data_IF_672277749798
#
_entry.id   IF_672277749798
#
_cell.length_a   1.000
_cell.length_b   1.000
_cell.length_c   1.000
_cell.angle_alpha   90.00
_cell.angle_beta   90.00
_cell.angle_gamma   90.00
#
_symmetry.space_group_name_H-M   'P 1'
#
loop_
_entity.id
_entity.type
_entity.pdbx_description
1 polymer ?
#
# COMPACT_ATOMS: atom_id res chain seq x y z
N UNK A 1 57.62 -36.68 -37.12
CA UNK A 1 57.27 -35.69 -38.84
C UNK A 1 55.90 -35.84 -39.28
N UNK A 2 54.91 -34.66 -40.32
CA UNK A 2 53.77 -34.93 -40.26
C UNK A 2 53.03 -36.72 -41.18
N UNK A 3 51.88 -36.98 -40.98
CA UNK A 3 50.47 -36.05 -41.33
C UNK A 3 49.80 -36.40 -40.38
N UNK A 4 48.15 -36.24 -40.24
CA UNK A 4 47.54 -35.06 -41.08
C UNK A 4 46.32 -35.34 -41.65
N UNK A 5 45.23 -34.70 -41.30
CA UNK A 5 43.73 -35.67 -41.69
C UNK A 5 42.85 -37.21 -41.79
N UNK A 6 41.55 -37.25 -41.59
CA UNK A 6 40.71 -36.50 -41.84
C UNK A 6 38.87 -37.13 -41.20
N UNK A 7 38.33 -36.01 -41.25
CA UNK A 7 36.50 -36.34 -41.37
C UNK A 7 36.07 -37.24 -40.24
N UNK A 8 35.59 -36.71 -38.72
CA UNK A 8 34.70 -37.49 -38.32
C UNK A 8 33.24 -37.17 -38.41
N UNK A 9 32.35 -37.73 -39.17
CA UNK A 9 31.04 -37.21 -39.50
C UNK A 9 30.36 -37.01 -38.29
N UNK A 10 29.77 -36.43 -38.02
CA UNK A 10 28.57 -36.03 -36.71
C UNK A 10 27.65 -35.07 -37.02
N UNK A 11 26.56 -35.86 -37.04
CA UNK A 11 25.52 -34.66 -37.37
C UNK A 11 24.84 -33.70 -36.68
N UNK A 12 24.82 -32.41 -37.20
CA UNK A 12 24.55 -31.42 -36.28
C UNK A 12 22.87 -31.65 -35.47
N UNK A 13 22.41 -31.00 -34.42
CA UNK A 13 20.94 -31.37 -34.08
C UNK A 13 20.29 -30.23 -34.60
N UNK A 14 18.84 -30.33 -35.01
CA UNK A 14 18.33 -29.21 -35.39
C UNK A 14 18.28 -28.04 -34.33
N UNK A 15 17.79 -26.72 -34.18
CA UNK A 15 17.58 -25.76 -33.43
C UNK A 15 16.20 -26.22 -32.66
N UNK A 16 16.17 -26.47 -31.15
CA UNK A 16 14.76 -26.26 -30.74
C UNK A 16 14.45 -25.10 -30.68
N UNK A 17 13.08 -24.91 -31.44
CA UNK A 17 12.55 -23.33 -31.20
C UNK A 17 11.51 -23.29 -29.83
N UNK A 18 12.27 -22.53 -29.04
CA UNK A 18 12.10 -21.92 -27.43
C UNK A 18 11.23 -20.72 -27.83
N UNK A 19 9.58 -21.12 -27.97
CA UNK A 19 8.48 -20.77 -27.87
C UNK A 19 8.57 -20.35 -25.69
N UNK A 20 8.74 -19.20 -25.55
CA UNK A 20 9.08 -19.13 -24.33
C UNK A 20 7.60 -18.02 -24.15
N UNK A 21 6.46 -18.86 -24.04
CA UNK A 21 5.14 -18.36 -23.37
C UNK A 21 5.83 -17.98 -22.19
N UNK A 22 5.40 -16.27 -21.74
CA UNK A 22 5.23 -15.42 -20.94
C UNK A 22 4.12 -16.08 -19.83
N UNK A 23 4.24 -17.18 -19.07
CA UNK A 23 2.85 -16.76 -17.93
C UNK A 23 2.76 -15.47 -17.24
N UNK A 24 1.64 -14.97 -17.49
CA UNK A 24 0.79 -14.09 -16.71
C UNK A 24 1.03 -15.00 -15.38
N UNK A 25 0.95 -13.78 -14.20
CA UNK A 25 0.43 -14.51 -13.16
C UNK A 25 -0.85 -14.74 -12.83
N UNK A 26 -1.36 -16.07 -12.84
CA UNK A 26 -2.36 -16.44 -12.63
C UNK A 26 -3.25 -15.94 -11.06
N UNK A 27 -3.61 -14.74 -10.88
CA UNK A 27 -4.58 -14.36 -10.06
C UNK A 27 -5.55 -15.01 -9.86
N UNK A 28 -6.06 -15.65 -8.77
CA UNK A 28 -7.80 -16.12 -8.92
C UNK A 28 -8.93 -15.26 -8.52
N UNK A 29 -9.53 -14.89 -9.77
CA UNK A 29 -10.46 -14.39 -10.10
C UNK A 29 -12.02 -14.54 -9.37
N UNK A 30 -12.67 -14.14 -8.29
CA UNK A 30 -13.56 -14.75 -7.39
C UNK A 30 -15.37 -13.93 -8.22
N UNK A 31 -15.65 -14.38 -8.86
CA UNK A 31 -17.26 -14.32 -9.52
C UNK A 31 -17.84 -14.30 -8.17
N UNK A 32 -18.00 -13.61 -7.33
CA UNK A 32 -19.46 -13.66 -6.81
C UNK A 32 -20.59 -12.92 -7.27
N UNK A 33 -21.81 -14.40 -7.03
CA UNK A 33 -22.87 -13.61 -7.39
C UNK A 33 -24.00 -13.32 -6.06
N UNK A 34 -24.52 -12.04 -5.80
CA UNK A 34 -25.03 -11.47 -5.06
C UNK A 34 -26.67 -12.40 -4.94
N UNK A 35 -26.94 -12.67 -3.19
CA UNK A 35 -28.52 -13.23 -3.56
C UNK A 35 -29.28 -12.40 -3.04
N UNK A 36 -30.65 -12.73 -4.04
CA UNK A 36 -32.23 -12.38 -4.52
C UNK A 36 -32.52 -10.93 -3.71
N UNK A 37 -32.49 -11.29 -1.93
CA UNK A 37 -32.40 -10.70 -1.10
C UNK A 37 -31.52 -9.47 -0.20
N UNK A 38 -31.04 -9.00 -1.17
CA UNK A 38 -29.97 -7.51 -1.16
C UNK A 38 -30.94 -6.51 -0.57
N UNK A 39 -30.79 -5.86 0.36
CA UNK A 39 -31.71 -4.29 0.45
C UNK A 39 -31.06 -3.41 -0.16
N UNK A 40 -32.18 -2.76 -0.53
CA UNK A 40 -31.97 -1.38 -1.89
C UNK A 40 -31.34 -0.53 -1.21
N UNK A 41 -31.34 -0.40 0.17
CA UNK A 41 -30.06 0.42 0.69
C UNK A 41 -28.71 1.20 0.48
N UNK A 42 -28.26 0.36 -0.60
CA UNK A 42 -26.65 0.08 -0.64
C UNK A 42 -26.63 1.86 -1.70
N UNK A 43 -27.55 2.13 -2.68
CA UNK A 43 -27.08 2.83 -3.34
C UNK A 43 -26.60 4.42 -3.09
N UNK A 44 -26.90 4.68 -2.22
CA UNK A 44 -26.92 5.97 -1.16
C UNK A 44 -25.32 5.89 -0.50
N UNK A 45 -24.63 4.52 -0.19
CA UNK A 45 -23.30 4.39 0.33
C UNK A 45 -22.42 4.20 -1.30
N UNK A 46 -22.48 3.69 -2.08
CA UNK A 46 -21.93 3.76 -3.23
C UNK A 46 -22.18 4.85 -4.08
N UNK A 47 -22.89 6.21 -3.89
CA UNK A 47 -22.87 7.02 -4.24
C UNK A 47 -22.33 8.23 -3.33
N UNK A 48 -21.80 7.95 -2.39
CA UNK A 48 -20.68 9.04 -1.23
C UNK A 48 -19.65 9.54 -2.24
N UNK A 49 -18.60 10.86 -2.19
CA UNK A 49 -17.56 11.00 -2.78
C UNK A 49 -16.85 10.49 -2.21
N UNK A 50 -15.75 10.94 -2.80
CA UNK A 50 -14.39 10.03 -2.69
C UNK A 50 -13.81 10.94 -1.60
N UNK A 51 -13.23 10.17 -0.67
CA UNK A 51 -12.75 10.52 0.68
C UNK A 51 -11.33 11.75 0.16
N UNK A 52 -11.63 12.83 1.22
CA UNK A 52 -10.78 14.08 0.44
C UNK A 52 -9.68 13.90 1.40
N UNK A 53 -8.32 14.43 1.10
CA UNK A 53 -7.25 14.60 2.15
C UNK A 53 -7.87 15.50 3.75
N UNK A 54 -8.15 16.33 3.36
CA UNK A 54 -8.73 17.29 4.55
C UNK A 54 -9.80 16.52 5.60
N UNK A 55 -10.44 15.39 4.87
CA UNK A 55 -11.26 14.49 5.96
C UNK A 55 -10.37 13.45 6.62
N UNK A 56 -9.52 12.69 5.45
CA UNK A 56 -9.20 11.33 6.40
C UNK A 56 -7.89 12.41 7.03
N UNK A 57 -7.08 13.61 6.70
CA UNK A 57 -6.02 14.49 7.93
C UNK A 57 -6.28 15.55 7.86
N UNK A 58 -7.29 15.69 8.81
CA UNK A 58 -7.91 17.05 9.10
C UNK A 58 -7.03 18.17 9.93
N UNK A 59 -6.36 17.23 10.48
CA UNK A 59 -5.00 18.18 11.47
C UNK A 59 -3.72 18.27 10.88
N UNK A 60 -2.93 19.58 11.07
CA UNK A 60 -1.50 19.77 11.06
C UNK A 60 -0.85 19.02 12.25
N UNK A 61 -1.46 19.25 13.40
CA UNK A 61 -0.90 18.54 14.57
C UNK A 61 -1.90 17.48 15.27
N UNK A 62 -1.60 16.11 15.68
CA UNK A 62 -2.67 15.37 16.26
C UNK A 62 -2.47 15.11 17.51
N UNK A 63 -3.24 15.03 18.17
CA UNK A 63 -3.04 14.44 19.74
C UNK A 63 -3.75 13.49 19.92
N UNK A 64 -3.55 12.41 20.36
CA UNK A 64 -4.58 10.74 20.54
C UNK A 64 -4.65 10.89 21.94
N UNK A 65 -5.56 10.00 22.25
CA UNK A 65 -6.22 9.55 23.12
C UNK A 65 -5.63 9.31 24.51
N UNK A 66 -3.86 8.73 24.26
CA UNK A 66 -3.13 8.75 25.01
C UNK A 66 -2.37 9.30 25.52
N UNK A 67 -2.61 10.68 24.99
CA UNK A 67 -1.98 12.06 25.00
C UNK A 67 -0.97 12.25 24.40
N UNK A 68 0.13 11.20 23.82
CA UNK A 68 0.91 11.29 22.32
C UNK A 68 0.27 12.45 21.37
N UNK A 69 1.77 13.05 20.91
CA UNK A 69 1.39 14.18 19.82
C UNK A 69 2.40 13.87 18.51
N UNK A 70 1.96 14.21 17.49
CA UNK A 70 2.36 14.03 15.96
C UNK A 70 2.11 15.16 15.30
N UNK A 71 3.09 15.27 14.55
CA UNK A 71 3.51 16.77 13.16
C UNK A 71 2.99 16.12 12.25
N UNK A 72 1.91 16.55 11.01
CA UNK A 72 1.70 16.11 10.03
C UNK A 72 2.89 17.20 8.90
N UNK A 73 3.98 16.15 8.48
CA UNK A 73 5.28 17.18 8.31
C UNK A 73 4.84 16.55 6.57
N UNK A 74 4.07 16.30 5.71
CA UNK A 74 3.87 15.85 4.50
C UNK A 74 2.45 15.35 4.16
N UNK A 75 1.89 15.76 2.78
CA UNK A 75 0.69 15.38 2.15
C UNK A 75 0.92 14.93 1.32
N UNK A 76 0.52 14.34 0.24
CA UNK A 76 0.92 13.37 -0.98
C UNK A 76 -0.59 12.96 -1.45
N UNK A 77 -1.44 13.74 -2.40
CA UNK A 77 -2.42 13.03 -2.89
C UNK A 77 -2.48 13.02 -4.66
N UNK A 78 -2.99 11.91 -5.09
CA UNK A 78 -3.06 11.53 -6.44
C UNK A 78 -4.17 10.66 -6.98
N UNK A 79 -4.69 10.51 -7.97
CA UNK A 79 -5.77 10.16 -9.08
C UNK A 79 -4.82 8.28 -9.17
N UNK A 80 -3.90 8.72 -9.66
CA UNK A 80 -2.76 7.16 -9.85
C UNK A 80 -2.31 6.52 -8.58
N UNK A 81 -3.06 5.80 -8.43
CA UNK A 81 -2.97 4.62 -7.27
C UNK A 81 -1.74 4.09 -7.37
N UNK A 82 -1.39 3.33 -8.38
CA UNK A 82 -0.08 2.65 -8.40
C UNK A 82 1.04 3.57 -7.82
N UNK A 83 0.99 5.26 -7.93
CA UNK A 83 2.11 6.16 -8.11
C UNK A 83 2.28 6.22 -6.31
N UNK A 84 3.35 5.02 -5.61
CA UNK A 84 3.03 4.75 -4.35
C UNK A 84 3.11 3.40 -4.03
N UNK A 85 3.20 2.40 -4.68
CA UNK A 85 2.68 0.97 -4.40
C UNK A 85 4.25 0.02 -4.39
N UNK A 86 4.25 -1.46 -4.12
CA UNK A 86 4.51 -2.64 -4.39
C UNK A 86 4.69 -2.55 -5.90
N UNK A 87 5.60 -2.86 -6.75
CA UNK A 87 5.02 -3.48 -8.04
C UNK A 87 3.70 -4.05 -7.97
N UNK A 88 3.76 -5.71 -7.08
CA UNK A 88 2.62 -6.17 -6.86
C UNK A 88 1.14 -5.66 -6.35
N UNK A 89 1.36 -4.95 -5.75
CA UNK A 89 0.06 -4.01 -5.17
C UNK A 89 -0.23 -2.83 -6.34
N UNK A 90 0.61 -2.44 -7.12
CA UNK A 90 0.14 -1.28 -8.42
C UNK A 90 -0.49 -2.24 -9.23
N UNK A 91 0.19 -3.64 -9.43
CA UNK A 91 -0.73 -4.24 -10.58
C UNK A 91 -1.57 -4.78 -10.22
N UNK A 92 -2.34 -5.51 -9.26
CA UNK A 92 -3.84 -5.37 -7.95
C UNK A 92 -4.34 -4.90 -8.41
N UNK A 93 -4.08 -3.36 -8.02
CA UNK A 93 -4.64 -2.17 -8.08
C UNK A 93 -5.65 -1.31 -9.57
N UNK A 94 -4.47 -2.00 -10.60
CA UNK A 94 -4.58 -1.84 -11.71
C UNK A 94 -5.61 -2.44 -12.52
N UNK A 95 -5.62 -3.69 -12.61
CA UNK A 95 -6.42 -4.70 -12.70
C UNK A 95 -7.56 -4.44 -11.95
N UNK A 96 -8.44 -4.11 -11.06
CA UNK A 96 -9.33 -3.59 -10.44
C UNK A 96 -10.45 -2.65 -11.20
N UNK A 97 -9.32 -1.52 -11.58
CA UNK A 97 -10.06 -0.19 -12.36
C UNK A 97 -10.58 0.50 -11.57
N UNK A 98 -10.72 0.52 -10.35
CA UNK A 98 -11.60 0.73 -9.45
C UNK A 98 -11.37 1.99 -8.45
N UNK A 99 -9.48 2.21 -8.03
CA UNK A 99 -9.13 3.24 -7.12
C UNK A 99 -9.47 4.34 -7.65
N UNK A 100 -9.83 4.89 -7.01
CA UNK A 100 -10.27 6.66 -7.58
C UNK A 100 -9.26 7.69 -6.57
N UNK A 101 -8.60 7.38 -5.51
CA UNK A 101 -7.40 7.97 -4.91
C UNK A 101 -6.77 7.48 -4.36
N UNK A 102 -5.43 8.28 -3.96
CA UNK A 102 -4.69 7.66 -2.85
C UNK A 102 -4.59 8.84 -2.45
N UNK A 103 -4.25 8.95 -1.04
CA UNK A 103 -4.12 10.19 -0.04
C UNK A 103 -2.91 9.42 0.93
N UNK A 104 -1.61 10.01 0.74
CA UNK A 104 -0.73 10.00 2.05
C UNK A 104 -0.01 10.67 2.76
N UNK A 105 -0.18 10.78 4.02
CA UNK A 105 0.42 11.48 4.90
C UNK A 105 1.60 10.99 5.34
N UNK A 106 2.64 12.31 5.94
CA UNK A 106 3.86 11.45 7.14
C UNK A 106 3.23 12.55 8.20
N UNK A 107 3.51 11.37 8.93
CA UNK A 107 3.72 12.20 10.47
C UNK A 107 5.03 11.61 11.25
N UNK A 108 5.47 12.78 12.30
CA UNK A 108 6.08 12.62 12.99
C UNK A 108 6.14 13.10 14.25
N UNK A 109 6.72 12.11 15.53
CA UNK A 109 6.74 12.58 16.96
C UNK A 109 7.17 14.00 17.25
N UNK A 110 7.14 14.60 18.66
CA UNK A 110 7.32 15.71 19.16
C UNK A 110 9.09 15.70 19.33
N UNK A 111 9.73 14.28 19.50
CA UNK A 111 11.27 13.92 19.50
C UNK A 111 11.35 14.53 17.78
N UNK A 112 10.91 14.53 16.93
CA UNK A 112 11.66 13.71 15.35
C UNK A 112 12.02 12.61 14.71
N UNK A 113 11.73 11.77 15.96
CA UNK A 113 12.35 10.44 15.77
C UNK A 113 11.58 9.47 15.09
N UNK A 114 10.39 9.55 14.69
CA UNK A 114 9.64 8.53 14.52
C UNK A 114 9.25 9.01 13.05
N UNK A 115 9.13 8.10 12.28
CA UNK A 115 8.44 8.44 10.58
C UNK A 115 7.43 7.58 10.39
N UNK A 116 5.99 8.10 10.23
CA UNK A 116 5.21 7.22 9.94
C UNK A 116 4.13 7.64 8.77
N UNK A 117 3.84 6.79 7.43
CA UNK A 117 3.47 7.19 6.63
C UNK A 117 2.65 6.76 6.72
N UNK A 118 0.97 7.42 6.91
CA UNK A 118 -0.19 6.60 6.77
C UNK A 118 -1.04 6.74 5.45
N UNK A 119 -1.46 5.66 4.61
CA UNK A 119 -1.94 6.01 3.49
C UNK A 119 -3.40 5.36 3.03
N UNK A 120 -4.58 6.74 2.96
CA UNK A 120 -5.60 5.79 2.41
C UNK A 120 -5.71 5.69 0.74
N UNK A 121 -6.19 4.51 0.61
CA UNK A 121 -7.11 4.17 -1.17
C UNK A 121 -8.32 4.18 -1.05
N UNK A 122 -9.34 4.76 -1.44
CA UNK A 122 -10.35 5.01 -1.60
C UNK A 122 -10.70 4.39 -3.50
N UNK A 123 -11.65 3.26 -3.05
CA UNK A 123 -12.17 2.58 -4.21
C UNK A 123 -13.45 2.85 -4.42
N UNK A 124 -14.07 2.55 -6.07
CA UNK A 124 -15.27 2.93 -6.44
C UNK A 124 -16.46 1.75 -5.83
N UNK A 125 -15.71 0.37 -5.43
CA UNK A 125 -16.50 -1.09 -5.11
C UNK A 125 -15.41 -1.05 -3.81
N UNK A 126 -16.23 -2.25 -3.27
CA UNK A 126 -15.93 -2.69 -1.89
C UNK A 126 -15.26 -3.88 -2.52
N UNK A 127 -15.55 -4.71 -3.19
CA UNK A 127 -14.62 -5.67 -3.80
C UNK A 127 -13.20 -5.25 -3.97
N UNK A 128 -12.66 -4.29 -4.66
CA UNK A 128 -11.64 -4.09 -4.73
C UNK A 128 -10.66 -4.06 -3.88
N UNK A 129 -11.13 -2.75 -2.68
CA UNK A 129 -10.86 -2.58 -0.99
C UNK A 129 -10.39 -4.15 -0.54
N UNK A 130 -11.47 -4.92 -0.73
CA UNK A 130 -11.32 -6.23 -0.09
C UNK A 130 -10.13 -7.26 -0.91
N UNK A 131 -10.03 -7.40 -2.12
CA UNK A 131 -8.93 -8.06 -2.87
C UNK A 131 -7.67 -7.44 -2.27
N UNK A 132 -7.83 -5.87 -2.29
CA UNK A 132 -6.25 -5.19 -1.36
C UNK A 132 -6.24 -5.39 -0.23
N UNK A 133 -6.88 -4.83 0.32
CA UNK A 133 -7.09 -5.62 1.56
C UNK A 133 -6.48 -7.36 1.93
N UNK A 134 -7.06 -8.12 1.49
CA UNK A 134 -7.05 -9.51 1.61
C UNK A 134 -5.62 -10.12 0.80
N UNK A 135 -4.93 -9.47 -0.31
CA UNK A 135 -3.33 -9.66 -0.50
C UNK A 135 -2.72 -9.08 0.46
N UNK A 136 -2.90 -7.87 0.55
CA UNK A 136 -2.19 -7.42 1.66
C UNK A 136 -2.02 -8.33 2.99
N UNK A 137 -3.29 -8.69 3.19
CA UNK A 137 -3.28 -9.14 4.56
C UNK A 137 -2.09 -10.60 4.98
N UNK A 138 -2.24 -11.80 3.37
CA UNK A 138 -1.65 -12.42 3.11
C UNK A 138 -0.44 -12.21 3.12
N UNK A 139 0.17 -11.37 2.56
CA UNK A 139 1.66 -10.90 2.06
C UNK A 139 1.76 -9.76 2.43
N UNK A 140 2.16 -9.38 3.75
CA UNK A 140 2.36 -7.36 3.76
C UNK A 140 3.14 -7.14 3.60
N UNK A 141 4.17 -8.13 2.75
CA UNK A 141 5.66 -7.46 2.54
C UNK A 141 6.09 -7.26 0.72
N UNK A 142 4.99 -8.49 0.25
CA UNK A 142 4.96 -8.20 -1.09
C UNK A 142 3.77 -7.23 -1.28
N UNK A 143 2.93 -6.84 -0.95
CA UNK A 143 1.60 -5.95 -1.16
C UNK A 143 1.86 -4.85 0.15
N UNK A 144 2.97 -3.92 -0.12
CA UNK A 144 3.12 -2.82 0.86
C UNK A 144 2.64 -1.36 -0.36
N UNK A 145 2.65 -0.26 0.89
CA UNK A 145 2.57 1.43 0.23
C UNK A 145 3.98 1.65 0.72
N UNK A 146 4.63 2.78 -0.34
CA UNK A 146 5.83 2.99 0.12
C UNK A 146 5.63 4.34 0.73
N UNK A 147 6.84 4.08 1.72
CA UNK A 147 6.64 5.69 2.88
C UNK A 147 7.19 6.69 1.98
N UNK A 148 6.78 8.16 2.01
CA UNK A 148 7.18 9.42 1.75
C UNK A 148 8.19 9.10 2.48
N UNK A 149 9.10 10.42 2.07
CA UNK A 149 10.26 11.05 2.04
C UNK A 149 9.87 12.06 2.83
N UNK A 150 10.88 12.54 3.97
CA UNK A 150 10.15 13.81 4.58
C UNK A 150 10.89 14.82 3.96
N UNK A 151 10.10 16.13 3.78
CA UNK A 151 10.61 17.06 2.46
C UNK A 151 11.71 17.53 3.26
N UNK A 152 12.71 17.89 2.74
CA UNK A 152 13.56 19.22 3.16
C UNK A 152 13.93 20.17 4.39
N UNK A 153 12.49 20.93 4.20
CA UNK A 153 12.20 21.65 5.39
C UNK A 153 11.45 20.90 6.36
N UNK A 154 11.39 19.71 6.09
CA UNK A 154 11.10 19.32 7.65
C UNK A 154 12.47 19.09 8.59
N UNK A 155 13.91 19.18 8.01
CA UNK A 155 14.84 18.86 8.89
C UNK A 155 14.94 17.35 9.29
N UNK A 156 14.83 16.55 8.75
CA UNK A 156 14.69 15.12 9.39
C UNK A 156 15.69 14.11 7.80
N UNK A 157 15.82 13.32 8.71
CA UNK A 157 16.89 12.06 7.81
C UNK A 157 15.63 11.78 6.75
N UNK A 158 16.02 11.17 5.44
CA UNK A 158 15.11 9.75 4.27
C UNK A 158 15.51 8.72 5.16
N UNK A 159 15.04 7.61 5.60
CA UNK A 159 15.03 6.57 5.79
C UNK A 159 15.89 5.56 5.09
N UNK A 160 16.93 4.95 5.72
CA UNK A 160 17.45 4.25 4.77
C UNK A 160 16.76 2.82 3.96
N UNK A 161 17.02 2.48 2.58
CA UNK A 161 15.89 1.88 2.49
C UNK A 161 16.52 -0.16 3.19
N UNK A 162 15.56 -0.41 3.18
CA UNK A 162 15.31 -2.15 3.98
C UNK A 162 15.67 -1.36 5.59
N UNK A 163 15.55 -0.77 5.86
CA UNK A 163 15.20 -0.45 7.71
C UNK A 163 14.28 -1.10 7.55
N UNK A 164 14.21 -1.97 9.00
CA UNK A 164 13.26 -2.02 9.82
C UNK A 164 12.22 -1.34 10.40
N UNK A 165 10.61 -2.09 9.49
CA UNK A 165 9.61 -0.88 9.53
C UNK A 165 8.60 -1.70 10.03
N UNK A 166 7.40 -1.39 10.55
CA UNK A 166 6.06 -1.73 11.26
C UNK A 166 5.13 -1.42 9.89
N UNK A 167 4.86 -2.26 9.39
CA UNK A 167 3.35 -2.37 8.31
C UNK A 167 2.08 -2.68 8.77
N UNK A 168 1.09 -1.76 8.62
CA UNK A 168 -0.26 -2.25 9.52
C UNK A 168 -1.15 -1.73 8.32
N UNK A 169 -1.84 -2.46 8.62
CA UNK A 169 -3.43 -1.42 7.66
C UNK A 169 -4.58 -1.97 8.54
N UNK A 170 -5.49 -1.43 8.22
CA UNK A 170 -6.97 -1.66 8.61
C UNK A 170 -7.85 -1.53 7.03
N UNK A 171 -9.40 -1.94 6.57
CA UNK A 171 -10.11 -1.72 6.12
C UNK A 171 -11.85 -1.17 6.52
N UNK A 172 -12.14 0.06 5.59
CA UNK A 172 -13.69 0.46 6.21
C UNK A 172 -14.91 0.12 4.96
N UNK A 173 -15.68 0.27 4.70
CA UNK A 173 -16.55 -0.06 3.91
C UNK A 173 -16.29 -0.13 2.19
N UNK A 174 -15.14 0.70 1.58
CA UNK A 174 -14.48 1.29 0.31
C UNK A 174 -13.57 1.63 0.32
N UNK A 175 -12.26 1.99 1.67
CA UNK A 175 -11.31 2.25 1.50
C UNK A 175 -10.38 1.25 2.24
N UNK A 176 -9.29 1.18 1.94
CA UNK A 176 -7.93 0.12 2.88
C UNK A 176 -7.20 1.66 3.18
N UNK A 177 -7.05 1.69 4.73
CA UNK A 177 -5.87 2.68 5.32
C UNK A 177 -4.93 1.50 5.67
N UNK A 178 -3.75 2.32 4.95
CA UNK A 178 -2.14 1.22 5.48
C UNK A 178 -1.17 2.41 6.51
N UNK A 179 -0.42 2.10 7.35
CA UNK A 179 0.13 2.64 7.93
C UNK A 179 1.83 2.23 8.30
N UNK A 180 3.02 2.71 7.66
CA UNK A 180 4.21 1.98 7.73
C UNK A 180 5.33 3.33 8.15
N UNK A 181 5.47 2.79 9.66
CA UNK A 181 6.47 3.30 10.76
C UNK A 181 7.95 2.59 10.56
N UNK A 182 8.53 3.56 10.88
CA UNK A 182 10.19 3.55 10.75
C UNK A 182 10.52 4.40 11.94
N UNK A 183 11.64 4.15 12.40
CA UNK A 183 12.35 5.26 13.19
C UNK A 183 13.68 5.90 12.08
N UNK A 184 13.77 7.38 12.30
CA UNK A 184 14.55 8.02 11.36
C UNK A 184 15.85 7.85 10.92
N UNK A 185 16.58 7.27 12.21
CA UNK A 185 17.88 6.92 12.66
C UNK A 185 17.95 5.14 11.77
N UNK A 186 16.82 4.94 11.10
CA UNK A 186 16.73 3.58 10.78
C UNK A 186 17.28 2.30 12.30
N UNK A 187 16.93 2.36 13.13
CA UNK A 187 17.21 2.02 14.35
C UNK A 187 16.27 0.38 14.19
N UNK A 188 16.84 -0.39 14.54
CA UNK A 188 15.69 -1.53 14.88
C UNK A 188 15.28 -1.74 16.42
N UNK A 189 15.52 -0.92 17.33
CA UNK A 189 15.35 -0.84 18.60
C UNK A 189 13.66 -0.79 18.78
N UNK A 190 13.61 -0.39 20.12
CA UNK A 190 12.20 0.25 20.30
C UNK A 190 10.74 -0.37 19.60
N UNK A 191 11.05 -1.50 18.90
CA UNK A 191 10.15 -1.68 17.81
C UNK A 191 8.47 -1.65 18.18
N UNK A 192 8.01 -2.08 19.74
CA UNK A 192 6.96 -2.02 20.26
C UNK A 192 6.48 -0.98 20.64
N UNK A 193 7.70 0.21 20.57
CA UNK A 193 7.08 1.69 21.03
C UNK A 193 6.63 1.97 19.11
N UNK A 194 7.67 1.63 18.11
CA UNK A 194 6.91 2.27 16.68
C UNK A 194 5.70 1.75 16.29
N UNK A 195 5.59 0.16 16.90
CA UNK A 195 4.35 -0.64 16.55
C UNK A 195 3.08 0.26 17.07
N UNK A 196 3.40 0.51 18.50
CA UNK A 196 2.19 1.09 19.22
C UNK A 196 1.88 3.01 18.48
N UNK A 197 2.91 3.75 17.77
CA UNK A 197 2.61 4.83 17.28
C UNK A 197 2.40 4.54 15.80
N UNK A 198 2.39 3.54 15.66
CA UNK A 198 2.07 3.17 14.17
C UNK A 198 -0.02 2.89 14.07
N UNK A 199 -0.15 1.74 14.96
CA UNK A 199 -1.13 1.56 15.74
C UNK A 199 -2.38 2.37 15.68
N UNK A 200 -1.74 3.49 17.02
CA UNK A 200 -3.01 4.85 16.84
C UNK A 200 -2.88 5.79 15.77
N UNK A 201 -1.76 5.96 15.18
CA UNK A 201 -2.30 6.84 13.98
C UNK A 201 -2.97 6.44 12.95
N UNK A 202 -2.80 4.81 12.36
CA UNK A 202 -3.22 4.16 11.37
C UNK A 202 -5.37 3.83 12.20
N UNK A 203 -5.32 3.92 13.38
CA UNK A 203 -6.70 3.89 14.05
C UNK A 203 -7.57 5.41 13.91
N UNK A 204 -6.17 6.46 14.10
CA UNK A 204 -6.96 7.62 14.25
C UNK A 204 -7.45 7.84 12.45
N UNK A 205 -6.35 7.66 12.01
CA UNK A 205 -7.37 8.14 9.93
C UNK A 205 -7.88 7.26 9.99
N UNK A 206 -8.02 5.74 10.26
CA UNK A 206 -9.15 4.99 9.98
C UNK A 206 -10.76 5.63 10.30
N UNK A 207 -10.55 6.15 11.59
CA UNK A 207 -11.57 6.65 12.21
C UNK A 207 -12.38 7.89 11.71
N UNK A 208 -11.86 8.57 11.02
CA UNK A 208 -11.88 9.59 10.24
C UNK A 208 -12.63 9.46 9.00
N UNK A 209 -11.96 8.29 8.43
CA UNK A 209 -12.57 7.45 7.33
C UNK A 209 -13.62 6.99 7.24
N UNK A 210 -14.00 6.06 8.72
CA UNK A 210 -15.03 5.77 8.85
C UNK A 210 -16.09 6.77 8.82
N UNK A 211 -16.05 7.66 9.67
CA UNK A 211 -17.28 8.90 10.23
C UNK A 211 -17.45 9.75 8.64
N UNK A 212 -16.31 9.61 7.93
CA UNK A 212 -16.50 9.96 6.57
C UNK A 212 -17.66 9.65 6.18
N UNK A 213 -17.28 7.65 5.84
CA UNK A 213 -18.31 7.06 4.43
C UNK A 213 -19.40 6.32 5.29
N UNK A 214 -19.67 6.81 6.80
CA UNK A 214 -20.91 6.64 7.71
C UNK A 214 -21.91 7.63 7.82
N UNK A 215 -21.61 8.83 7.40
CA UNK A 215 -22.16 10.46 7.76
C UNK A 215 -22.83 10.68 8.49
#
# INVERSE_FOLDING_TARGET
MYTGGDEGDTAAPPPATASGTTADPVVPSVTGSLPPDAPSALPSLLARPVVRPEQAFPATSVRLDDGSRYERVDLATTPDCAQGMSPELAALIEQGEGCLRLTAALFTDVERRSQVTVTVLSFRRVEDASSVFAMASMDPVTYQTVSLDPPPEAGMPTVPPGAAGVFRRLMTVRSVVFANGQWGDGAETEEAAITTQTEDLLQYVNDNVVAYEEG
#
